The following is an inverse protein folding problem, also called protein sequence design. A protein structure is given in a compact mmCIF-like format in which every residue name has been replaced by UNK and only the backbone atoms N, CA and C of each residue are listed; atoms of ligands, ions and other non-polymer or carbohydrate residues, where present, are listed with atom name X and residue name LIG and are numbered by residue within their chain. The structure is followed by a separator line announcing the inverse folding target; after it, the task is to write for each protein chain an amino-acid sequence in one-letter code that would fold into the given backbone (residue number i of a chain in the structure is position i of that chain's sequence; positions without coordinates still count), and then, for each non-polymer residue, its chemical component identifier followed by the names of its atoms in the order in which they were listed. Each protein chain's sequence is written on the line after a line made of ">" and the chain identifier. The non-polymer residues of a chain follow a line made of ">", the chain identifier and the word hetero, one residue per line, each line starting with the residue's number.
data_IF_848920555114
#
_entry.id   IF_848920555114
#
_cell.length_a   1.000
_cell.length_b   1.000
_cell.length_c   1.000
_cell.angle_alpha   90.00
_cell.angle_beta   90.00
_cell.angle_gamma   90.00
#
_symmetry.space_group_name_H-M   'P 1'
#
loop_
_entity.id
_entity.type
_entity.pdbx_description
1 polymer ?
#
# COMPACT_ATOMS: atom_id res chain seq x y z
N UNK A 1 6.40 16.92 56.79
CA UNK A 1 5.52 16.54 55.77
C UNK A 1 6.23 15.43 55.55
N UNK A 2 5.38 14.39 55.37
CA UNK A 2 5.64 12.81 55.19
C UNK A 2 5.84 12.38 53.59
N UNK A 3 6.74 12.20 52.97
CA UNK A 3 6.96 11.60 51.57
C UNK A 3 5.74 9.98 51.95
N UNK A 4 4.75 10.37 50.34
CA UNK A 4 3.74 8.93 50.35
C UNK A 4 4.35 8.52 49.06
N UNK A 5 5.09 7.93 48.80
CA UNK A 5 5.20 7.40 47.46
C UNK A 5 3.85 6.18 47.15
N UNK A 6 3.56 5.84 45.60
CA UNK A 6 2.78 5.08 45.87
C UNK A 6 3.69 3.68 45.50
N UNK A 7 3.43 2.56 45.76
CA UNK A 7 3.47 1.59 45.85
C UNK A 7 4.49 0.63 44.45
N UNK A 8 5.33 0.16 44.57
CA UNK A 8 5.58 0.14 42.81
C UNK A 8 4.54 -0.81 42.28
N UNK A 9 5.11 -0.80 40.70
CA UNK A 9 3.64 -1.48 39.95
C UNK A 9 4.11 -3.27 39.86
N UNK A 10 3.01 -4.29 40.37
CA UNK A 10 2.74 -5.41 39.70
C UNK A 10 3.31 -5.24 38.52
N UNK A 11 4.27 -6.68 37.95
CA UNK A 11 4.72 -6.69 36.91
C UNK A 11 3.80 -8.24 36.32
N UNK A 12 3.08 -8.61 35.28
CA UNK A 12 1.95 -9.59 35.42
C UNK A 12 2.76 -10.06 33.82
N UNK A 13 4.02 -9.93 33.22
CA UNK A 13 4.18 -10.13 31.61
C UNK A 13 5.21 -11.33 31.79
N UNK A 14 4.65 -12.61 32.15
CA UNK A 14 6.06 -13.86 31.59
C UNK A 14 5.51 -14.38 30.24
N UNK A 15 4.61 -14.11 29.30
CA UNK A 15 4.12 -14.26 28.11
C UNK A 15 5.25 -14.04 27.06
N UNK A 16 5.61 -14.68 26.09
CA UNK A 16 6.40 -14.41 25.25
C UNK A 16 5.82 -13.56 23.85
N UNK A 17 6.10 -12.61 23.30
CA UNK A 17 5.16 -12.42 22.10
C UNK A 17 5.38 -13.25 20.72
N UNK A 18 3.84 -13.29 20.34
CA UNK A 18 4.16 -14.51 19.81
C UNK A 18 4.37 -14.04 17.59
N UNK A 19 5.69 -14.57 17.15
CA UNK A 19 6.10 -14.42 15.79
C UNK A 19 5.49 -15.42 14.82
N UNK A 20 4.47 -14.71 13.72
CA UNK A 20 4.19 -15.80 12.70
C UNK A 20 5.37 -16.56 12.36
N UNK A 21 5.66 -18.19 11.80
CA UNK A 21 6.76 -18.85 11.75
C UNK A 21 6.96 -18.35 10.52
N UNK A 22 6.17 -18.12 9.18
CA UNK A 22 6.42 -17.51 8.10
C UNK A 22 7.48 -16.37 8.16
N UNK A 23 7.19 -15.36 8.90
CA UNK A 23 7.91 -13.79 9.35
C UNK A 23 9.03 -14.10 10.27
N UNK A 24 9.62 -15.71 10.71
CA UNK A 24 10.38 -15.77 11.47
C UNK A 24 11.93 -16.26 10.52
N UNK A 25 11.01 -17.02 9.86
CA UNK A 25 12.33 -17.63 8.53
C UNK A 25 12.41 -16.52 7.40
N UNK A 26 11.34 -15.45 6.98
CA UNK A 26 11.27 -14.38 5.92
C UNK A 26 12.68 -13.25 5.97
N UNK A 27 13.54 -13.67 4.44
CA UNK A 27 14.52 -12.71 4.47
C UNK A 27 14.32 -11.34 3.81
N UNK A 28 12.79 -11.42 3.20
CA UNK A 28 12.51 -10.13 2.72
C UNK A 28 11.23 -10.08 3.56
N UNK A 29 10.76 -8.50 3.66
CA UNK A 29 8.97 -8.83 4.14
C UNK A 29 8.30 -7.14 3.39
N UNK A 30 7.31 -7.31 3.38
CA UNK A 30 6.60 -5.75 2.76
C UNK A 30 6.40 -5.45 4.05
N UNK A 31 6.34 -4.19 4.21
CA UNK A 31 5.69 -3.02 5.23
C UNK A 31 4.41 -2.58 4.89
N UNK A 32 3.87 -2.47 5.41
CA UNK A 32 2.45 -1.80 5.50
C UNK A 32 2.51 -0.34 5.81
N UNK A 33 1.43 0.32 4.96
CA UNK A 33 1.67 1.33 5.49
C UNK A 33 0.48 2.35 5.50
N UNK A 34 0.44 2.79 7.35
CA UNK A 34 -1.12 3.00 7.59
C UNK A 34 -1.12 4.31 7.64
N UNK A 35 -0.81 5.43 7.13
CA UNK A 35 -1.05 6.66 6.58
C UNK A 35 -2.07 6.80 5.64
N UNK A 36 -3.19 7.55 5.91
CA UNK A 36 -4.14 7.99 4.98
C UNK A 36 -3.42 8.00 2.88
N UNK A 37 -4.25 6.76 2.65
CA UNK A 37 -3.97 6.19 1.05
C UNK A 37 -4.86 7.09 0.42
N UNK A 38 -4.38 7.51 -1.15
CA UNK A 38 -4.94 7.75 -1.89
C UNK A 38 -6.02 6.39 -2.47
N UNK A 39 -7.33 6.75 -3.11
CA UNK A 39 -8.02 5.67 -3.97
C UNK A 39 -7.09 5.03 -4.71
N UNK A 40 -6.79 3.30 -4.58
CA UNK A 40 -5.64 2.51 -5.72
C UNK A 40 -4.57 2.34 -5.26
N UNK A 41 -4.34 3.22 -4.04
CA UNK A 41 -2.76 3.09 -3.60
C UNK A 41 -2.29 1.52 -3.06
N UNK A 42 -1.18 0.98 -3.44
CA UNK A 42 -1.22 -0.30 -2.61
C UNK A 42 -1.35 -0.06 -0.98
N UNK A 43 -1.53 -1.01 -0.29
CA UNK A 43 -0.99 -0.62 1.24
C UNK A 43 0.19 -1.33 2.21
N UNK A 44 0.66 -1.79 1.09
CA UNK A 44 1.89 -2.49 1.47
C UNK A 44 3.15 -1.91 0.66
N UNK A 45 3.98 -1.54 0.87
CA UNK A 45 5.53 -1.29 -0.08
C UNK A 45 6.01 -1.75 -0.55
N UNK A 46 7.68 -2.10 -1.46
CA UNK A 46 8.46 -3.33 -1.88
C UNK A 46 8.75 -4.09 -0.68
N UNK A 47 9.20 -4.80 -0.87
CA UNK A 47 10.11 -6.06 -0.34
C UNK A 47 11.35 -5.41 0.16
N UNK A 48 11.58 -5.07 1.46
CA UNK A 48 13.17 -4.52 2.18
C UNK A 48 13.18 -6.08 2.71
N UNK A 49 14.60 -5.85 3.12
CA UNK A 49 15.78 -6.49 3.95
C UNK A 49 15.48 -7.05 5.12
N UNK A 50 15.46 -7.75 5.71
CA UNK A 50 15.11 -7.81 7.16
C UNK A 50 16.83 -7.94 7.85
N UNK A 51 17.28 -7.25 8.80
CA UNK A 51 18.67 -7.45 9.56
C UNK A 51 18.51 -8.07 10.25
N UNK A 52 17.68 -7.90 11.16
CA UNK A 52 17.74 -8.52 12.57
C UNK A 52 16.28 -9.00 13.05
N UNK A 53 15.87 -9.69 13.83
CA UNK A 53 14.49 -9.99 13.84
C UNK A 53 14.41 -10.38 15.73
N UNK A 54 13.42 -9.86 15.45
CA UNK A 54 12.98 -9.72 17.51
C UNK A 54 11.51 -10.00 17.94
N UNK A 55 11.17 -10.25 18.91
CA UNK A 55 9.51 -11.27 19.44
C UNK A 55 8.88 -10.42 19.23
N UNK A 56 9.10 -8.98 19.25
CA UNK A 56 7.91 -7.61 18.82
C UNK A 56 8.33 -6.51 17.52
N UNK A 57 9.57 -6.43 17.20
CA UNK A 57 10.20 -5.51 16.26
C UNK A 57 10.80 -6.05 15.09
N UNK A 58 11.06 -5.67 13.54
CA UNK A 58 12.11 -6.09 13.01
C UNK A 58 12.75 -4.72 12.89
N UNK A 59 14.58 -5.00 12.50
CA UNK A 59 15.41 -4.16 11.88
C UNK A 59 15.35 -4.26 10.36
N UNK A 60 14.56 -3.51 9.43
CA UNK A 60 15.07 -3.77 8.16
C UNK A 60 15.39 -2.47 7.69
N UNK A 61 16.77 -2.60 6.18
CA UNK A 61 17.17 -2.11 5.57
C UNK A 61 16.12 -1.26 4.46
N UNK A 62 15.59 0.09 5.21
CA UNK A 62 14.76 0.71 3.99
C UNK A 62 15.73 1.72 3.20
N UNK A 63 16.13 2.11 1.99
CA UNK A 63 16.80 2.78 1.15
C UNK A 63 18.19 3.13 2.05
N UNK A 64 18.94 1.97 2.60
CA UNK A 64 20.12 2.60 2.75
C UNK A 64 20.27 2.70 4.43
N UNK A 65 18.89 3.06 5.03
CA UNK A 65 18.96 3.09 6.69
C UNK A 65 18.09 1.91 7.41
N UNK A 66 18.80 2.01 8.49
CA UNK A 66 18.36 0.99 9.36
C UNK A 66 16.76 1.38 9.72
N UNK A 67 15.54 1.07 9.67
CA UNK A 67 14.15 1.06 10.59
C UNK A 67 14.18 0.29 11.33
N UNK A 68 13.27 0.52 12.47
CA UNK A 68 12.73 -0.80 13.32
C UNK A 68 11.10 -0.63 12.98
N UNK A 69 10.59 -1.62 12.74
CA UNK A 69 9.20 -2.28 11.91
C UNK A 69 8.93 -3.07 13.29
N UNK A 70 7.17 -2.49 13.77
CA UNK A 70 6.75 -3.66 14.50
C UNK A 70 6.13 -5.08 13.77
N UNK A 71 6.28 -6.01 14.25
CA UNK A 71 5.43 -7.57 13.59
C UNK A 71 4.52 -7.23 13.03
N UNK A 72 3.45 -6.49 13.43
CA UNK A 72 1.62 -6.36 13.43
C UNK A 72 2.24 -5.58 11.48
N UNK A 73 2.54 -5.17 11.14
CA UNK A 73 2.89 -4.27 9.83
C UNK A 73 3.67 -4.86 9.03
N UNK A 74 4.10 -6.11 9.28
CA UNK A 74 5.00 -7.20 8.43
C UNK A 74 4.46 -8.04 7.52
N UNK A 75 5.03 -8.16 6.10
CA UNK A 75 3.76 -9.93 6.18
C UNK A 75 5.33 -10.18 5.25
N UNK A 76 5.21 -11.69 5.61
CA UNK A 76 6.69 -12.20 4.55
C UNK A 76 6.71 -12.11 3.28
N UNK A 77 7.67 -11.52 2.51
CA UNK A 77 8.11 -12.08 0.92
C UNK A 77 8.46 -13.01 0.27
N UNK A 78 7.67 -13.86 -0.10
CA UNK A 78 8.36 -14.77 -1.03
C UNK A 78 9.09 -14.29 -1.78
N UNK A 79 10.18 -14.48 -1.96
CA UNK A 79 11.11 -14.14 -3.55
C UNK A 79 11.77 -15.41 -3.76
N UNK A 80 10.73 -15.82 -4.87
CA UNK A 80 11.65 -17.16 -5.61
C UNK A 80 12.83 -16.57 -6.33
N UNK A 81 14.10 -16.72 -6.11
CA UNK A 81 15.04 -16.77 -6.59
C UNK A 81 14.28 -17.83 -8.11
N UNK A 82 13.85 -17.25 -8.87
CA UNK A 82 13.76 -18.19 -10.40
C UNK A 82 15.46 -17.80 -11.08
N UNK A 83 15.84 -18.95 -11.34
CA UNK A 83 17.29 -19.16 -11.41
C UNK A 83 18.15 -18.06 -12.56
N UNK A 84 19.28 -17.72 -11.75
CA UNK A 84 20.14 -16.60 -12.55
C UNK A 84 20.61 -17.66 -13.84
N UNK A 85 19.74 -17.31 -14.68
CA UNK A 85 20.15 -17.14 -16.52
C UNK A 85 21.36 -16.18 -16.02
N UNK A 86 22.27 -16.08 -17.29
CA UNK A 86 23.44 -15.32 -16.76
C UNK A 86 23.43 -14.41 -18.44
N UNK A 87 22.41 -14.38 -18.54
CA UNK A 87 22.11 -14.41 -20.39
C UNK A 87 20.82 -13.51 -19.96
N UNK A 88 20.40 -12.51 -19.64
CA UNK A 88 19.13 -11.95 -20.00
C UNK A 88 19.45 -10.40 -19.10
N UNK A 89 19.56 -9.34 -19.83
CA UNK A 89 18.99 -7.78 -19.29
C UNK A 89 18.48 -7.58 -17.89
N UNK A 90 19.00 -7.00 -17.04
CA UNK A 90 18.48 -6.61 -16.13
C UNK A 90 16.27 -6.36 -16.48
N UNK A 91 16.01 -6.76 -16.10
CA UNK A 91 14.12 -6.69 -16.31
C UNK A 91 14.06 -5.30 -15.31
N UNK A 92 13.78 -4.07 -16.09
CA UNK A 92 13.43 -3.32 -14.82
C UNK A 92 11.98 -3.52 -14.19
N UNK A 93 11.72 -3.70 -13.31
CA UNK A 93 10.60 -3.60 -12.28
C UNK A 93 10.08 -2.32 -13.33
N UNK A 94 8.53 -2.64 -13.44
CA UNK A 94 8.25 -1.36 -13.95
C UNK A 94 7.72 -0.47 -12.93
N UNK A 95 9.07 0.59 -12.91
CA UNK A 95 8.49 1.86 -12.30
C UNK A 95 7.85 2.41 -13.44
N UNK A 96 6.29 2.60 -13.77
CA UNK A 96 5.72 3.41 -14.84
C UNK A 96 6.33 4.73 -14.12
N UNK A 97 7.13 5.79 -15.05
CA UNK A 97 7.03 7.06 -14.87
C UNK A 97 5.51 8.00 -14.77
N UNK A 98 5.51 8.30 -14.17
CA UNK A 98 3.68 9.22 -14.24
C UNK A 98 3.92 9.83 -15.35
N UNK A 99 3.48 9.28 -16.26
CA UNK A 99 2.64 10.01 -17.63
C UNK A 99 2.54 11.43 -17.35
N UNK A 100 3.18 12.24 -18.14
CA UNK A 100 3.18 13.56 -18.16
C UNK A 100 1.58 14.00 -18.41
N UNK A 101 0.80 13.87 -17.98
CA UNK A 101 -0.98 14.75 -18.36
C UNK A 101 -0.27 16.07 -19.25
N UNK A 102 -0.47 15.08 -20.85
CA UNK A 102 -0.84 16.40 -21.84
C UNK A 102 -1.82 17.58 -21.68
N UNK A 103 -1.91 18.68 -21.42
CA UNK A 103 -2.84 19.44 -21.34
C UNK A 103 -3.22 19.24 -23.11
N UNK A 104 -4.65 18.66 -22.98
CA UNK A 104 -5.20 19.28 -24.31
C UNK A 104 -5.46 20.77 -25.14
N UNK A 105 -4.76 21.15 -25.85
CA UNK A 105 -4.65 22.08 -26.33
C UNK A 105 -6.17 22.07 -27.37
N UNK A 106 -6.84 23.60 -27.21
CA UNK A 106 -7.59 23.83 -28.12
C UNK A 106 -7.91 23.24 -29.62
N UNK A 107 -8.82 22.66 -30.05
CA UNK A 107 -8.67 22.70 -31.25
C UNK A 107 -10.17 22.37 -31.90
N UNK A 108 -10.56 23.65 -31.89
CA UNK A 108 -11.44 24.20 -33.38
C UNK A 108 -12.53 22.87 -33.94
N UNK A 109 -13.83 23.39 -33.59
CA UNK A 109 -14.89 23.41 -34.54
C UNK A 109 -15.05 22.03 -35.57
N UNK A 110 -16.52 21.78 -35.48
CA UNK A 110 -16.77 21.34 -36.99
C UNK A 110 -18.60 21.39 -35.83
N UNK A 111 -19.41 22.58 -36.13
CA UNK A 111 -21.20 21.58 -35.97
C UNK A 111 -21.65 20.94 -37.08
N UNK A 112 -22.67 19.86 -37.14
CA UNK A 112 -23.86 20.39 -37.29
C UNK A 112 -25.18 20.32 -36.73
N UNK A 113 -25.89 21.03 -36.77
CA UNK A 113 -27.67 21.10 -36.55
C UNK A 113 -28.00 19.87 -35.85
N UNK A 114 -28.85 20.72 -34.43
CA UNK A 114 -30.12 20.50 -33.68
C UNK A 114 -31.26 18.98 -34.21
N UNK A 115 -30.88 17.96 -33.53
CA UNK A 115 -32.18 17.60 -32.60
C UNK A 115 -31.97 16.73 -31.58
N UNK A 116 -32.50 16.76 -30.67
CA UNK A 116 -32.30 16.30 -29.19
C UNK A 116 -31.55 15.34 -28.78
N UNK A 117 -30.46 15.57 -28.01
CA UNK A 117 -29.81 14.07 -27.55
C UNK A 117 -30.50 13.35 -26.68
N UNK A 118 -30.60 11.86 -26.81
CA UNK A 118 -30.79 11.23 -25.82
C UNK A 118 -30.02 10.79 -25.43
N UNK A 119 -30.39 11.19 -23.65
CA UNK A 119 -29.13 11.08 -22.74
C UNK A 119 -29.44 9.29 -21.90
N UNK A 120 -27.98 8.85 -22.60
CA UNK A 120 -27.73 7.41 -22.05
C UNK A 120 -26.82 7.06 -20.99
N UNK A 121 -26.91 6.34 -20.02
CA UNK A 121 -26.12 6.17 -19.03
C UNK A 121 -24.82 5.49 -20.20
N UNK A 122 -23.43 5.19 -19.45
CA UNK A 122 -22.27 4.74 -19.66
C UNK A 122 -22.49 3.58 -20.05
N UNK A 123 -23.67 2.75 -19.96
CA UNK A 123 -24.21 1.21 -20.40
C UNK A 123 -25.13 0.76 -21.35
N UNK A 124 -25.41 2.48 -22.00
CA UNK A 124 -26.53 2.16 -23.27
C UNK A 124 -28.09 2.40 -22.62
N UNK A 125 -27.91 2.47 -21.36
CA UNK A 125 -29.79 2.33 -20.77
C UNK A 125 -29.87 4.00 -21.12
N UNK A 126 -31.24 3.88 -21.28
CA UNK A 126 -32.22 5.60 -21.49
C UNK A 126 -32.88 5.42 -19.88
N UNK A 127 -32.26 6.02 -19.13
CA UNK A 127 -33.10 6.86 -17.43
C UNK A 127 -34.34 7.15 -17.73
N UNK A 128 -35.09 6.84 -16.72
CA UNK A 128 -36.93 6.97 -16.69
C UNK A 128 -36.53 8.58 -15.81
N UNK A 129 -37.42 9.36 -16.69
CA UNK A 129 -37.45 10.59 -15.82
C UNK A 129 -38.49 10.51 -14.99
N UNK A 130 -38.29 10.98 -13.11
CA UNK A 130 -38.79 10.67 -12.25
C UNK A 130 -40.46 11.38 -12.59
N UNK A 131 -41.40 11.05 -12.21
CA UNK A 131 -43.01 11.41 -11.87
C UNK A 131 -43.33 12.11 -11.23
N UNK A 132 -43.37 13.76 -11.30
CA UNK A 132 -43.80 14.16 -10.01
C UNK A 132 -45.69 14.46 -9.97
N UNK A 133 -46.21 13.53 -8.70
CA UNK A 133 -47.86 14.09 -8.67
C UNK A 133 -47.76 15.28 -7.86
N UNK A 134 -49.02 15.73 -8.78
CA UNK A 134 -49.42 16.97 -7.98
C UNK A 134 -50.60 17.19 -7.12
#
# INVERSE_FOLDING_TARGET
>A
MRSIQPPPPRFHGTQTAYVPANLASADYVYVRKDSHRHPLQRPYDVPYRVLNKSDKYFTLDVKGRTETVSIDRLKAAHVTQLATHKDSNPVPFPMDPPSSISKPAATSSLTPSTDNPITTTRSGRIPRRPVRFR
#
